data_IF_245076404122
#
_entry.id   IF_245076404122
#
_cell.length_a   1.000
_cell.length_b   1.000
_cell.length_c   1.000
_cell.angle_alpha   90.00
_cell.angle_beta   90.00
_cell.angle_gamma   90.00
#
_symmetry.space_group_name_H-M   'P 1'
#
loop_
_entity.id
_entity.type
_entity.pdbx_description
1 polymer ?
#
# COMPACT_ATOMS: atom_id res chain seq x y z
N UNK A 1 -36.76 -40.93 -31.04
CA UNK A 1 -36.72 -39.70 -30.68
C UNK A 1 -36.00 -39.54 -29.28
N UNK A 2 -35.27 -38.39 -29.57
CA UNK A 2 -34.54 -38.35 -27.92
C UNK A 2 -34.65 -37.27 -27.09
N UNK A 3 -34.96 -37.78 -25.50
CA UNK A 3 -35.23 -36.84 -24.43
C UNK A 3 -34.74 -36.78 -23.88
N UNK A 4 -33.31 -36.11 -24.15
CA UNK A 4 -32.38 -35.24 -22.98
C UNK A 4 -31.80 -35.36 -21.77
N UNK A 5 -30.61 -36.03 -22.05
CA UNK A 5 -29.60 -36.00 -20.80
C UNK A 5 -29.49 -34.29 -19.90
N UNK A 6 -29.87 -34.20 -19.01
CA UNK A 6 -29.26 -32.81 -18.31
C UNK A 6 -28.60 -33.09 -17.29
N UNK A 7 -27.29 -33.50 -17.46
CA UNK A 7 -26.26 -33.55 -16.73
C UNK A 7 -26.51 -32.30 -15.71
N UNK A 8 -26.15 -31.86 -14.66
CA UNK A 8 -26.20 -30.97 -14.05
C UNK A 8 -25.10 -30.75 -13.57
N UNK A 9 -23.95 -30.12 -14.34
CA UNK A 9 -22.53 -29.61 -13.86
C UNK A 9 -22.39 -28.97 -12.74
N UNK A 10 -22.33 -29.24 -11.62
CA UNK A 10 -22.16 -27.83 -10.50
C UNK A 10 -20.44 -28.07 -10.61
N UNK A 11 -19.96 -27.30 -10.82
CA UNK A 11 -18.94 -26.71 -10.60
C UNK A 11 -18.83 -25.45 -9.19
N UNK A 12 -18.20 -26.63 -8.52
CA UNK A 12 -17.73 -25.78 -7.11
C UNK A 12 -16.80 -25.32 -7.66
N UNK A 13 -16.35 -24.25 -7.69
CA UNK A 13 -15.23 -23.58 -7.73
C UNK A 13 -14.83 -23.31 -6.09
N UNK A 14 -13.91 -23.82 -6.01
CA UNK A 14 -13.25 -24.31 -4.55
C UNK A 14 -12.50 -22.61 -4.44
N UNK A 15 -13.25 -21.36 -4.04
CA UNK A 15 -12.28 -19.83 -3.64
C UNK A 15 -11.32 -20.75 -2.82
N UNK A 16 -9.82 -21.05 -3.17
CA UNK A 16 -8.82 -21.04 -2.48
C UNK A 16 -8.63 -19.67 -1.51
N UNK A 17 -8.87 -19.60 -0.39
CA UNK A 17 -8.79 -18.57 0.41
C UNK A 17 -7.26 -18.75 0.64
N UNK A 18 -6.59 -17.90 0.60
CA UNK A 18 -4.97 -18.09 0.32
C UNK A 18 -5.10 -17.83 1.53
N UNK A 19 -4.78 -18.42 2.73
CA UNK A 19 -4.36 -18.18 4.24
C UNK A 19 -3.06 -17.36 3.94
N UNK A 20 -2.59 -16.38 4.13
CA UNK A 20 -1.58 -15.46 4.21
C UNK A 20 -0.54 -15.59 5.47
N UNK A 21 -0.14 -16.68 5.12
CA UNK A 21 1.08 -17.25 5.85
C UNK A 21 1.47 -15.97 6.89
N UNK A 22 1.36 -16.04 8.25
CA UNK A 22 2.10 -14.78 9.25
C UNK A 22 3.28 -15.00 9.90
N UNK A 23 4.23 -14.43 9.28
CA UNK A 23 5.83 -13.97 9.88
C UNK A 23 6.14 -13.63 11.00
N UNK A 24 6.75 -14.03 11.87
CA UNK A 24 7.22 -13.58 13.33
C UNK A 24 8.10 -12.67 12.67
N UNK A 25 8.19 -11.39 13.36
CA UNK A 25 9.17 -10.26 12.97
C UNK A 25 9.58 -9.50 14.68
N UNK A 26 10.36 -8.78 14.68
CA UNK A 26 10.74 -7.92 15.94
C UNK A 26 10.74 -6.52 15.47
N UNK A 27 10.20 -5.74 16.39
CA UNK A 27 10.08 -3.80 16.37
C UNK A 27 11.31 -3.23 16.48
N UNK A 28 11.92 -2.54 15.43
CA UNK A 28 13.55 -2.14 15.44
C UNK A 28 13.24 -0.42 16.26
N UNK A 29 12.36 0.44 16.31
CA UNK A 29 12.05 0.90 17.92
C UNK A 29 10.77 1.28 18.33
N UNK A 30 10.64 2.01 19.04
CA UNK A 30 9.60 2.16 19.74
C UNK A 30 8.65 3.19 18.63
N UNK A 31 7.54 2.58 18.17
CA UNK A 31 6.99 2.84 17.09
C UNK A 31 5.59 2.44 17.25
N UNK A 32 4.72 3.93 16.91
CA UNK A 32 3.06 3.36 17.07
C UNK A 32 3.05 2.34 16.06
N UNK A 33 1.81 1.84 16.82
CA UNK A 33 0.79 0.89 15.88
C UNK A 33 -0.43 1.70 15.12
N UNK A 34 -0.67 1.98 13.95
CA UNK A 34 -1.67 2.58 14.14
C UNK A 34 -3.41 1.81 13.40
N UNK A 35 -4.29 2.64 13.67
CA UNK A 35 -5.69 2.04 12.94
C UNK A 35 -5.81 2.23 11.07
N UNK A 36 -4.39 2.43 10.76
CA UNK A 36 -4.13 2.05 8.83
C UNK A 36 -2.85 2.96 8.61
N UNK A 37 -2.55 2.42 7.57
CA UNK A 37 -1.11 2.60 6.21
C UNK A 37 -1.00 3.66 6.87
N UNK A 38 -1.20 5.49 7.52
CA UNK A 38 -0.41 6.55 7.36
C UNK A 38 -0.41 6.95 8.49
N UNK A 39 0.12 8.25 8.70
CA UNK A 39 0.54 8.66 10.16
C UNK A 39 -0.63 9.73 10.09
N UNK A 40 -1.64 9.80 9.29
CA UNK A 40 -3.03 10.00 9.86
C UNK A 40 -4.06 9.76 10.90
N UNK A 41 -3.86 8.16 10.62
CA UNK A 41 -4.62 7.25 11.42
C UNK A 41 -4.04 7.62 13.30
N UNK A 42 -5.01 7.35 13.65
CA UNK A 42 -4.90 7.16 15.41
C UNK A 42 -4.18 5.75 15.63
N UNK A 43 -3.90 6.40 16.52
CA UNK A 43 -2.68 4.92 17.86
C UNK A 43 -3.36 4.33 18.03
N UNK A 44 -3.01 2.67 17.67
CA UNK A 44 -3.81 2.21 18.62
C UNK A 44 -2.69 1.80 20.01
N UNK A 45 -1.33 1.43 19.94
CA UNK A 45 -0.45 1.63 20.98
C UNK A 45 0.65 1.77 20.41
N UNK A 46 2.00 1.92 21.35
CA UNK A 46 3.20 2.03 21.25
C UNK A 46 3.96 0.74 21.33
N UNK A 47 4.42 0.16 20.18
CA UNK A 47 5.43 -1.48 20.66
C UNK A 47 6.44 -1.09 20.82
N UNK A 48 7.06 -1.41 21.68
CA UNK A 48 8.34 -1.40 22.26
C UNK A 48 9.38 -1.69 21.78
N UNK A 49 10.42 -1.27 21.59
CA UNK A 49 11.93 -1.57 20.75
C UNK A 49 12.11 -3.38 21.07
N UNK A 50 12.41 -4.36 20.24
CA UNK A 50 12.66 -5.35 21.15
C UNK A 50 11.67 -5.76 20.61
N UNK A 51 10.20 -5.59 20.92
CA UNK A 51 9.06 -6.10 21.08
C UNK A 51 9.09 -7.39 19.46
N UNK A 52 8.43 -8.56 20.31
CA UNK A 52 7.75 -9.83 19.34
C UNK A 52 6.57 -9.50 18.77
N UNK A 53 6.56 -9.68 17.79
CA UNK A 53 5.35 -8.64 16.61
C UNK A 53 5.02 -10.18 15.55
N UNK A 54 4.06 -10.66 15.44
CA UNK A 54 3.81 -11.11 14.08
C UNK A 54 3.05 -10.37 12.90
N UNK A 55 4.30 -10.52 11.75
CA UNK A 55 3.36 -10.02 10.53
C UNK A 55 2.25 -10.41 9.76
N UNK A 56 1.31 -10.21 9.95
CA UNK A 56 0.39 -10.91 8.80
C UNK A 56 0.16 -10.71 7.25
N UNK A 57 0.94 -9.46 6.80
CA UNK A 57 0.97 -8.88 5.45
C UNK A 57 1.35 -7.42 5.36
N UNK A 58 1.82 -7.10 4.27
CA UNK A 58 1.98 -6.10 3.70
C UNK A 58 1.33 -5.15 2.73
N UNK A 59 1.37 -3.99 2.52
CA UNK A 59 0.70 -3.07 1.52
C UNK A 59 1.55 -3.78 0.23
N UNK A 60 1.06 -3.55 -1.55
CA UNK A 60 2.09 -3.51 -2.01
C UNK A 60 3.45 -2.21 -2.30
N UNK A 61 4.56 -2.71 -2.36
CA UNK A 61 5.60 -1.75 -2.63
C UNK A 61 6.17 -2.35 -1.15
N UNK A 62 5.70 -2.77 0.55
CA UNK A 62 6.11 -3.04 1.56
C UNK A 62 6.25 -1.71 2.32
N UNK A 63 6.00 -0.84 1.97
CA UNK A 63 5.97 0.08 3.09
C UNK A 63 5.22 0.68 4.34
N UNK A 64 3.75 0.01 4.55
CA UNK A 64 3.08 -0.23 5.43
C UNK A 64 3.13 -1.72 5.77
N UNK A 65 3.12 -2.22 6.65
CA UNK A 65 2.79 -4.14 7.22
C UNK A 65 1.29 -4.00 8.49
N UNK A 66 0.58 -5.05 8.24
CA UNK A 66 -0.15 -5.38 9.50
C UNK A 66 0.11 -6.32 10.18
N UNK A 67 0.56 -5.90 11.74
CA UNK A 67 1.07 -6.44 12.46
C UNK A 67 -0.09 -6.75 13.59
N UNK A 68 0.36 -7.66 14.38
CA UNK A 68 -0.49 -8.09 15.81
C UNK A 68 0.75 -8.07 16.47
N UNK A 69 0.70 -7.59 17.75
CA UNK A 69 1.62 -7.17 19.03
C UNK A 69 0.26 -7.31 20.46
N UNK A 70 0.55 -8.34 21.01
CA UNK A 70 -0.43 -8.65 21.97
C UNK A 70 -1.98 -9.22 21.42
N UNK A 71 -2.91 -8.55 22.00
CA UNK A 71 -3.96 -8.60 21.34
C UNK A 71 -4.62 -7.41 20.67
N UNK A 72 -3.26 -6.58 20.48
CA UNK A 72 -3.60 -5.44 19.73
C UNK A 72 -3.02 -5.65 17.72
N UNK A 73 -4.48 -5.27 16.72
CA UNK A 73 -4.07 -5.28 15.73
C UNK A 73 -3.79 -3.78 14.53
N UNK A 74 -2.86 -3.76 13.84
CA UNK A 74 -2.72 -2.48 13.02
C UNK A 74 -1.36 -2.51 12.21
N UNK A 75 -1.16 -1.22 11.55
CA UNK A 75 -0.45 -0.81 10.78
C UNK A 75 0.73 -0.21 11.15
N UNK A 76 2.23 -0.50 10.60
CA UNK A 76 3.55 0.35 11.55
C UNK A 76 4.10 0.26 9.51
N UNK A 77 5.26 1.15 9.75
CA UNK A 77 5.83 1.34 8.42
C UNK A 77 7.08 0.12 8.69
N UNK A 78 7.29 -0.80 7.74
CA UNK A 78 7.90 -1.77 7.19
C UNK A 78 9.29 -1.66 7.85
N UNK A 79 10.23 -0.25 7.52
CA UNK A 79 11.48 0.21 8.57
C UNK A 79 11.47 -0.58 9.99
N UNK A 80 10.29 -0.55 10.49
CA UNK A 80 10.43 -0.85 12.14
C UNK A 80 10.01 -2.28 11.98
N UNK A 81 9.83 -2.87 11.01
CA UNK A 81 9.36 -4.20 11.07
C UNK A 81 11.12 -5.10 10.75
N UNK A 82 11.42 -6.27 11.57
CA UNK A 82 13.03 -7.05 11.30
C UNK A 82 12.26 -8.35 11.54
N UNK A 83 13.27 -9.14 9.99
CA UNK A 83 12.89 -10.30 10.04
C UNK A 83 13.80 -11.06 10.17
N UNK A 84 14.19 -12.72 10.52
CA UNK A 84 15.31 -13.40 9.89
C UNK A 84 15.31 -13.81 8.94
N UNK A 85 16.20 -13.22 7.95
CA UNK A 85 16.52 -13.82 6.96
C UNK A 85 18.19 -14.11 6.53
N UNK A 86 18.60 -15.46 5.48
CA UNK A 86 19.56 -15.77 5.51
C UNK A 86 20.15 -16.21 7.04
N UNK A 87 19.81 -16.80 8.01
CA UNK A 87 20.42 -16.20 9.39
C UNK A 87 20.86 -15.21 10.45
N UNK A 88 20.28 -14.03 9.55
CA UNK A 88 20.70 -12.82 9.92
C UNK A 88 19.22 -12.20 10.21
N UNK A 89 19.65 -10.88 11.16
CA UNK A 89 17.73 -10.38 11.38
C UNK A 89 18.28 -8.58 10.42
N UNK A 90 17.76 -8.42 9.65
CA UNK A 90 17.15 -8.34 8.89
C UNK A 90 16.10 -6.73 8.46
N UNK A 91 16.12 -5.64 8.34
CA UNK A 91 14.98 -5.10 7.94
C UNK A 91 14.18 -5.00 7.22
N UNK A 92 12.70 -5.73 7.50
CA UNK A 92 12.22 -5.81 5.70
C UNK A 92 11.92 -5.14 4.72
N UNK A 93 12.40 -5.31 3.90
CA UNK A 93 12.36 -4.58 2.44
C UNK A 93 11.80 -5.34 1.20
N UNK A 94 11.46 -4.89 0.05
CA UNK A 94 10.50 -5.34 -0.71
C UNK A 94 10.90 -6.61 -1.15
N UNK A 95 12.26 -6.29 -1.52
CA UNK A 95 13.49 -7.68 -1.78
C UNK A 95 13.01 -9.10 -0.74
N UNK A 96 13.83 -8.76 0.52
CA UNK A 96 13.44 -9.50 1.66
C UNK A 96 12.06 -9.72 1.82
N UNK A 97 10.94 -9.65 1.54
CA UNK A 97 9.38 -9.71 2.13
C UNK A 97 8.74 -10.55 0.93
N UNK A 98 9.16 -10.59 -0.47
CA UNK A 98 8.81 -11.57 -1.31
C UNK A 98 9.99 -12.67 -0.76
N UNK A 99 10.66 -12.83 -0.37
CA UNK A 99 11.75 -14.16 -0.14
C UNK A 99 11.26 -14.95 1.14
N UNK A 100 10.90 -13.88 2.22
CA UNK A 100 10.44 -14.39 3.10
C UNK A 100 9.04 -15.01 2.89
N UNK A 101 8.44 -14.34 2.38
CA UNK A 101 6.86 -15.11 2.36
C UNK A 101 6.01 -14.32 2.32
N UNK A 102 6.17 -12.99 2.82
CA UNK A 102 5.27 -11.81 3.36
C UNK A 102 4.16 -11.35 2.75
N UNK A 103 3.18 -11.98 2.72
CA UNK A 103 1.82 -11.95 1.98
C UNK A 103 1.60 -10.21 1.97
N UNK A 104 1.07 -9.68 0.55
CA UNK A 104 0.67 -8.51 0.15
C UNK A 104 -1.09 -8.71 0.56
N UNK A 105 -1.04 -7.79 1.36
CA UNK A 105 -2.42 -7.51 1.82
C UNK A 105 -2.93 -5.90 1.46
N UNK A 106 -4.42 -5.44 1.81
CA UNK A 106 -4.97 -4.41 1.65
C UNK A 106 -5.99 -4.08 2.69
N UNK A 107 -5.56 -2.10 3.11
CA UNK A 107 -6.17 -2.08 4.18
C UNK A 107 -7.91 -1.35 3.65
N UNK A 108 -8.58 -2.23 3.83
CA UNK A 108 -9.85 -1.42 3.24
C UNK A 108 -11.48 -1.37 4.62
N UNK A 109 -12.36 -0.80 4.44
CA UNK A 109 -13.24 -0.35 5.20
C UNK A 109 -13.70 -1.74 6.05
N UNK A 110 -13.70 -3.14 5.07
CA UNK A 110 -14.14 -4.33 5.94
C UNK A 110 -12.86 -4.87 7.44
N UNK A 111 -11.93 -4.28 7.48
CA UNK A 111 -10.37 -4.42 7.91
C UNK A 111 -11.07 -3.52 9.05
N UNK A 112 -11.11 -2.20 8.97
CA UNK A 112 -11.43 -1.11 9.69
C UNK A 112 -12.72 -1.88 10.60
N UNK A 113 -13.67 -2.37 10.27
CA UNK A 113 -14.79 -2.39 11.00
C UNK A 113 -14.33 -3.96 11.75
N UNK A 114 -14.06 -4.71 11.25
CA UNK A 114 -13.34 -5.99 11.98
C UNK A 114 -12.87 -5.84 13.18
N UNK A 115 -11.85 -4.97 13.57
CA UNK A 115 -11.04 -4.43 14.30
C UNK A 115 -11.16 -3.45 15.21
N UNK A 116 -11.81 -2.43 14.39
CA UNK A 116 -11.70 -1.02 14.89
C UNK A 116 -13.24 -0.59 15.68
N UNK A 117 -13.91 -1.71 15.54
CA UNK A 117 -15.44 -1.41 15.88
C UNK A 117 -15.86 -0.49 17.16
N UNK A 118 -14.76 -1.06 17.97
CA UNK A 118 -15.00 -0.71 19.77
C UNK A 118 -13.88 0.61 19.91
N UNK A 119 -13.63 1.12 18.98
CA UNK A 119 -12.57 2.19 19.76
C UNK A 119 -13.30 3.51 19.32
N UNK A 120 -13.09 5.00 20.15
CA UNK A 120 -13.40 5.75 20.63
C UNK A 120 -13.34 6.61 19.41
N UNK A 121 -12.79 6.26 18.51
CA UNK A 121 -12.36 6.92 17.06
C UNK A 121 -13.41 6.50 15.48
N UNK A 122 -13.94 5.27 16.02
CA UNK A 122 -14.36 4.44 14.72
C UNK A 122 -15.31 5.12 13.65
N UNK A 123 -16.12 6.02 14.50
CA UNK A 123 -17.26 6.52 13.58
C UNK A 123 -16.70 7.44 12.16
N UNK A 124 -15.17 8.01 12.87
CA UNK A 124 -15.04 9.21 11.75
C UNK A 124 -14.51 7.99 10.46
N UNK A 125 -14.32 6.35 10.42
CA UNK A 125 -14.20 5.76 9.48
C UNK A 125 -12.46 6.37 8.87
N UNK A 126 -12.20 5.40 7.96
CA UNK A 126 -10.96 4.98 7.38
C UNK A 126 -10.92 6.60 6.28
N UNK A 127 -11.98 6.99 5.55
CA UNK A 127 -11.99 8.44 4.74
C UNK A 127 -11.88 9.76 5.62
N UNK A 128 -11.60 9.45 6.69
CA UNK A 128 -11.26 10.91 7.41
C UNK A 128 -9.73 11.69 7.61
N UNK A 129 -8.90 9.77 8.18
CA UNK A 129 -7.68 9.80 8.23
C UNK A 129 -6.78 9.57 7.12
N UNK A 130 -7.63 8.82 6.55
CA UNK A 130 -6.64 8.85 4.84
C UNK A 130 -6.06 10.14 4.16
N UNK A 131 -7.09 11.48 5.08
CA UNK A 131 -6.28 12.41 4.46
C UNK A 131 -5.30 12.93 3.88
N UNK A 132 -4.59 13.42 2.70
CA UNK A 132 -2.81 13.05 2.56
C UNK A 132 -2.36 14.31 3.84
N UNK A 133 -0.97 13.71 3.74
CA UNK A 133 0.01 14.50 4.49
C UNK A 133 0.40 15.18 3.08
N UNK A 134 -0.06 16.23 2.66
CA UNK A 134 0.56 17.55 1.78
C UNK A 134 1.87 18.53 2.22
N UNK A 135 2.73 18.29 1.30
CA UNK A 135 3.65 19.57 1.61
C UNK A 135 3.70 19.98 0.76
N UNK A 136 3.90 21.35 0.95
CA UNK A 136 3.92 22.10 -0.13
C UNK A 136 5.25 23.60 0.20
N UNK A 137 5.71 23.90 -0.66
CA UNK A 137 6.71 25.24 -0.12
C UNK A 137 7.02 25.69 -1.60
N UNK A 138 7.57 27.32 -2.08
CA UNK A 138 7.84 28.11 -3.01
C UNK A 138 7.97 27.38 -4.05
N UNK A 139 8.06 25.95 -4.47
CA UNK A 139 8.52 25.60 -5.72
C UNK A 139 7.60 23.98 -6.08
N UNK A 140 6.57 23.99 -5.22
CA UNK A 140 5.58 23.19 -5.72
C UNK A 140 5.33 22.06 -3.99
N UNK A 141 4.21 21.62 -5.01
CA UNK A 141 3.74 20.55 -3.65
C UNK A 141 4.21 19.11 -4.29
N UNK A 142 3.78 18.11 -2.73
CA UNK A 142 4.35 16.75 -2.51
C UNK A 142 3.32 16.37 -1.75
N UNK A 143 2.80 14.92 -2.00
CA UNK A 143 1.87 14.20 -1.06
C UNK A 143 1.51 12.99 -1.36
N UNK A 144 1.12 12.11 -0.37
CA UNK A 144 0.58 10.49 -0.52
C UNK A 144 -0.59 10.76 -0.04
N UNK A 145 -1.42 10.02 -1.09
CA UNK A 145 -2.61 9.55 -0.40
C UNK A 145 -2.85 8.15 -0.22
N UNK A 146 -3.80 7.92 0.93
CA UNK A 146 -3.86 6.39 0.83
C UNK A 146 -4.99 5.93 1.12
N UNK A 147 -6.14 5.29 -0.01
CA UNK A 147 -7.44 4.95 -0.45
C UNK A 147 -8.02 4.54 0.90
N UNK A 148 -9.26 4.34 0.98
CA UNK A 148 -9.96 3.59 1.96
C UNK A 148 -10.19 1.98 1.33
N UNK A 149 -9.47 1.66 0.24
CA UNK A 149 -9.26 -0.03 -0.50
C UNK A 149 -8.05 -0.21 -0.25
N UNK A 150 -6.70 0.63 0.12
CA UNK A 150 -5.52 0.03 0.51
C UNK A 150 -4.39 0.60 -0.72
N UNK A 151 -4.81 1.26 -1.86
CA UNK A 151 -4.50 1.86 -3.01
C UNK A 151 -3.71 3.36 -2.64
N UNK A 152 -2.27 3.56 -2.82
CA UNK A 152 -1.76 5.05 -2.76
C UNK A 152 -1.45 5.94 -4.30
N UNK A 153 -1.69 6.82 -3.77
CA UNK A 153 -1.80 7.95 -4.82
C UNK A 153 -0.76 9.04 -4.39
N UNK A 154 0.50 8.58 -4.67
CA UNK A 154 1.27 9.95 -4.42
C UNK A 154 1.62 10.57 -5.54
N UNK A 155 2.27 11.65 -5.53
CA UNK A 155 2.34 12.47 -6.53
C UNK A 155 3.51 14.23 -5.61
N UNK A 156 3.79 14.59 -6.84
CA UNK A 156 4.60 15.73 -6.79
C UNK A 156 4.61 16.89 -7.83
N UNK A 157 4.35 18.05 -7.58
CA UNK A 157 4.36 19.45 -8.76
C UNK A 157 5.11 20.21 -8.56
N UNK A 158 5.87 20.75 -9.24
CA UNK A 158 6.65 22.07 -8.72
C UNK A 158 6.92 23.10 -10.58
N UNK A 159 7.12 24.03 -10.05
CA UNK A 159 8.00 25.53 -11.11
C UNK A 159 9.16 26.21 -10.72
N UNK A 160 9.64 26.21 -11.31
CA UNK A 160 11.07 26.81 -11.32
C UNK A 160 11.03 27.87 -12.66
N UNK A 161 12.42 28.54 -12.30
CA UNK A 161 12.95 29.26 -13.93
C UNK A 161 13.13 28.54 -14.94
N UNK A 162 13.15 27.48 -14.93
CA UNK A 162 13.55 26.42 -16.65
C UNK A 162 12.23 26.06 -16.61
N UNK A 163 10.78 26.47 -16.07
CA UNK A 163 9.38 25.38 -16.34
C UNK A 163 9.17 24.58 -15.57
N UNK A 164 7.95 23.99 -15.27
CA UNK A 164 7.48 23.23 -14.71
C UNK A 164 7.17 21.83 -14.41
N UNK A 165 7.44 21.18 -13.87
CA UNK A 165 7.37 19.62 -14.02
C UNK A 165 6.44 18.58 -12.69
N UNK A 166 5.68 17.71 -13.19
CA UNK A 166 4.96 17.12 -12.19
C UNK A 166 5.13 15.42 -12.35
N UNK A 167 5.57 14.50 -11.51
CA UNK A 167 5.27 12.98 -11.31
C UNK A 167 4.50 12.30 -10.66
N UNK A 168 3.49 11.37 -10.49
CA UNK A 168 2.95 10.63 -9.67
C UNK A 168 2.89 9.11 -9.93
N UNK A 169 2.69 8.83 -9.15
CA UNK A 169 2.13 7.13 -8.96
C UNK A 169 1.05 6.72 -8.09
N UNK A 170 0.15 5.82 -8.98
CA UNK A 170 -0.83 5.24 -8.52
C UNK A 170 -1.03 3.88 -8.13
N UNK A 171 -1.03 3.31 -6.70
CA UNK A 171 -0.73 1.87 -7.04
C UNK A 171 -2.23 1.18 -6.38
N UNK A 172 -2.94 0.11 -7.01
CA UNK A 172 -4.06 -0.16 -6.17
C UNK A 172 -3.64 -0.84 -5.70
N UNK A 173 -4.67 -1.33 -4.86
CA UNK A 173 -5.10 -2.39 -3.63
C UNK A 173 -4.47 -3.73 -3.76
N UNK A 174 -4.20 -4.36 -5.25
CA UNK A 174 -4.38 -5.76 -5.83
C UNK A 174 -2.59 -5.32 -6.58
N UNK A 175 -2.13 -4.33 -6.22
CA UNK A 175 -0.58 -4.37 -6.83
C UNK A 175 -0.09 -3.83 -8.28
N UNK A 176 -1.22 -3.46 -8.73
CA UNK A 176 -1.00 -2.99 -10.07
C UNK A 176 -1.26 -1.24 -10.55
N UNK A 177 -0.01 -0.92 -11.11
CA UNK A 177 0.08 0.31 -10.74
C UNK A 177 0.20 1.35 -11.76
N UNK A 178 0.18 2.61 -11.59
CA UNK A 178 0.17 3.70 -13.20
C UNK A 178 1.54 4.60 -12.52
N UNK A 179 2.08 4.95 -13.22
CA UNK A 179 3.30 6.15 -13.08
C UNK A 179 3.60 7.01 -13.98
N UNK A 180 3.31 8.25 -13.91
CA UNK A 180 3.33 9.46 -15.20
C UNK A 180 4.38 10.78 -14.56
N UNK A 181 4.76 10.95 -15.54
CA UNK A 181 6.03 11.96 -15.38
C UNK A 181 5.48 13.07 -16.91
N UNK A 182 5.25 14.13 -16.33
CA UNK A 182 5.66 15.27 -17.05
C UNK A 182 6.47 16.77 -16.81
N UNK A 183 7.06 17.26 -17.91
CA UNK A 183 7.66 18.53 -17.86
C UNK A 183 8.02 19.14 -18.78
N UNK A 184 6.81 20.52 -18.33
CA UNK A 184 6.92 21.65 -19.76
C UNK A 184 8.22 22.85 -19.54
N UNK A 185 8.75 23.31 -20.37
CA UNK A 185 9.39 24.32 -20.35
C UNK A 185 9.28 25.26 -21.65
N UNK A 186 10.54 25.99 -21.97
CA UNK A 186 10.37 27.30 -22.57
C UNK A 186 9.93 26.60 -24.02
N UNK A 187 10.20 25.52 -24.37
CA UNK A 187 10.44 24.84 -26.15
C UNK A 187 9.46 23.84 -26.33
N UNK A 188 8.57 23.46 -25.15
CA UNK A 188 7.48 22.77 -24.73
C UNK A 188 7.15 21.63 -23.99
N UNK A 189 6.57 20.90 -23.75
CA UNK A 189 5.97 19.96 -23.06
C UNK A 189 6.86 18.10 -23.41
N UNK A 190 6.72 17.67 -22.18
CA UNK A 190 7.04 16.54 -22.36
C UNK A 190 6.65 15.46 -21.52
N UNK A 191 6.32 14.49 -21.47
CA UNK A 191 5.62 13.64 -20.72
C UNK A 191 5.22 11.91 -21.03
N UNK A 192 5.09 11.33 -19.86
CA UNK A 192 4.94 9.44 -20.39
C UNK A 192 4.35 9.53 -18.99
N UNK A 193 3.65 7.89 -19.45
CA UNK A 193 3.70 6.96 -18.08
C UNK A 193 3.62 5.51 -18.18
N UNK A 194 3.74 4.96 -17.42
CA UNK A 194 3.62 3.47 -17.50
C UNK A 194 2.79 2.76 -16.25
N UNK A 195 1.82 2.13 -16.95
CA UNK A 195 0.93 1.57 -16.03
C UNK A 195 1.41 -0.17 -15.80
N UNK A 196 1.12 -0.48 -15.17
CA UNK A 196 1.85 -2.28 -14.58
C UNK A 196 0.43 -2.85 -13.64
N UNK A 197 -0.34 -3.73 -14.99
CA UNK A 197 -1.56 -4.30 -13.99
C UNK A 197 -1.55 -5.35 -13.30
N UNK A 198 -2.56 -5.53 -12.29
CA UNK A 198 -2.17 -6.64 -10.97
C UNK A 198 -1.15 -7.94 -11.42
N UNK A 199 -1.86 -8.31 -12.87
CA UNK A 199 -1.08 -9.66 -13.33
C UNK A 199 0.56 -9.32 -13.95
N UNK A 200 1.25 -7.96 -14.01
CA UNK A 200 2.16 -7.99 -14.67
C UNK A 200 2.07 -7.24 -15.83
N UNK A 201 0.76 -7.19 -16.79
CA UNK A 201 0.73 -6.64 -18.34
C UNK A 201 1.13 -5.47 -18.11
N UNK A 202 2.34 -4.92 -18.98
CA UNK A 202 2.79 -3.51 -19.00
C UNK A 202 2.15 -2.89 -19.98
N UNK A 203 1.93 -1.29 -19.91
CA UNK A 203 1.81 -0.56 -20.72
C UNK A 203 2.23 0.82 -20.80
N UNK A 204 3.01 1.62 -21.69
CA UNK A 204 3.34 2.72 -21.86
C UNK A 204 3.35 3.35 -22.84
N UNK A 205 3.28 4.96 -22.58
CA UNK A 205 3.04 5.82 -23.32
C UNK A 205 3.82 7.34 -23.35
N UNK A 206 4.46 7.99 -24.47
CA UNK A 206 5.27 9.21 -24.23
C UNK A 206 5.08 9.86 -24.98
N UNK A 207 4.61 11.44 -24.51
CA UNK A 207 4.27 12.30 -26.36
C UNK A 207 5.25 13.53 -25.41
N UNK A 208 5.49 14.32 -26.67
CA UNK A 208 5.98 15.41 -26.72
C UNK A 208 5.34 16.38 -27.84
N UNK A 209 4.87 17.85 -26.98
CA UNK A 209 4.77 18.83 -27.73
C UNK A 209 5.73 20.39 -27.71
N UNK A 210 5.73 20.81 -28.96
CA UNK A 210 6.40 21.66 -29.39
C UNK A 210 5.58 23.44 -29.70
N UNK A 211 6.09 24.32 -29.17
CA UNK A 211 5.64 25.70 -29.23
C UNK A 211 6.20 26.18 -30.38
#
# INVERSE_FOLDING_TARGET
>A
MIKRLCIAIVMVFAMASMAAAATVAVATGNVNLRAGPSTGYPVVVVVPVGARIVTHGCLPGYTWCDIGFGSYRGWVSARYVQVVYNGAPVVLSPAVAASVGVAVVAFNKAYWDNHYASYPWYYRGPAYYGQAARSCGPNGCSGTVTGPYGGTASGARGCGPRGCAGAGTIIGPNGGSVQGARRCGPYGCVGGYRAVGPNGGTRSGAGHFRW
#
